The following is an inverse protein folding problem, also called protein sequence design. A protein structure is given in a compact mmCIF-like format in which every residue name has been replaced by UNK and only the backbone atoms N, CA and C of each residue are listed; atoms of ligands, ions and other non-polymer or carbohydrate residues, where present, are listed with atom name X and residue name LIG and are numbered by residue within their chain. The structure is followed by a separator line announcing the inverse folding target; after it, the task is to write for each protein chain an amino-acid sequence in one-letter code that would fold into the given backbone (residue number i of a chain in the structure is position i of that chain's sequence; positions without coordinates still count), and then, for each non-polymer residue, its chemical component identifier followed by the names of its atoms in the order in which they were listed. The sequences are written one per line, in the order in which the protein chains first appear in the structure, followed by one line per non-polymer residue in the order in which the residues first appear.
data_IF_845251658502
#
_entry.id   IF_845251658502
#
_cell.length_a   1.000
_cell.length_b   1.000
_cell.length_c   1.000
_cell.angle_alpha   90.00
_cell.angle_beta   90.00
_cell.angle_gamma   90.00
#
_symmetry.space_group_name_H-M   'P 1'
#
loop_
_entity.id
_entity.type
_entity.pdbx_description
1 polymer ?
#
# COMPACT_ATOMS: atom_id res chain seq x y z
N UNK A 1 -3.54 -3.41 -12.13
CA UNK A 1 -2.15 -4.16 -11.47
C UNK A 1 -2.21 -5.69 -11.23
N UNK A 2 -1.60 -5.95 -11.73
CA UNK A 2 -0.86 -7.47 -11.26
C UNK A 2 0.45 -8.31 -10.86
N UNK A 3 0.16 -8.94 -9.43
CA UNK A 3 1.90 -8.90 -9.06
C UNK A 3 1.70 -10.42 -7.99
N UNK A 4 2.93 -10.89 -7.48
CA UNK A 4 2.84 -11.87 -6.54
C UNK A 4 3.21 -11.18 -5.12
N UNK A 5 2.87 -12.01 -4.13
CA UNK A 5 3.41 -11.93 -2.78
C UNK A 5 3.94 -12.76 -2.20
N UNK A 6 4.76 -12.66 -1.43
CA UNK A 6 5.13 -13.49 -0.63
C UNK A 6 5.26 -12.97 1.08
N UNK A 7 4.18 -13.59 1.77
CA UNK A 7 3.35 -13.15 2.94
C UNK A 7 4.23 -14.44 4.38
N UNK A 8 4.03 -13.66 5.55
CA UNK A 8 4.79 -14.44 5.99
C UNK A 8 3.88 -14.43 7.56
N UNK A 9 3.15 -15.70 7.75
CA UNK A 9 1.98 -16.31 8.30
C UNK A 9 2.45 -15.93 10.33
N UNK A 10 1.41 -16.05 11.10
CA UNK A 10 1.78 -16.22 12.33
C UNK A 10 2.50 -17.21 12.51
N UNK A 11 2.77 -18.70 11.96
CA UNK A 11 3.81 -19.79 12.11
C UNK A 11 4.84 -19.18 11.65
N UNK A 12 4.97 -17.88 11.10
CA UNK A 12 6.50 -17.76 10.33
C UNK A 12 6.96 -18.35 9.13
N UNK A 13 5.80 -19.15 8.52
CA UNK A 13 5.75 -19.50 7.29
C UNK A 13 5.49 -18.62 6.37
N UNK A 14 6.49 -18.67 5.22
CA UNK A 14 6.11 -17.92 3.96
C UNK A 14 4.82 -18.43 3.00
N UNK A 15 3.98 -17.45 2.75
CA UNK A 15 3.21 -18.03 1.80
C UNK A 15 3.20 -17.32 0.34
N UNK A 16 3.10 -18.07 -0.50
CA UNK A 16 3.63 -17.13 -1.93
C UNK A 16 1.58 -17.01 -2.61
N UNK A 17 1.34 -15.69 -2.91
CA UNK A 17 0.25 -14.93 -2.91
C UNK A 17 0.33 -14.47 -4.62
N UNK A 18 -0.88 -14.68 -5.63
CA UNK A 18 -0.60 -14.12 -6.57
C UNK A 18 -1.76 -12.77 -6.06
N UNK A 19 -2.06 -11.74 -6.79
CA UNK A 19 -2.80 -10.80 -6.46
C UNK A 19 -3.28 -10.41 -8.22
N UNK A 20 -4.40 -9.45 -7.88
CA UNK A 20 -4.96 -8.49 -8.85
C UNK A 20 -5.32 -7.27 -8.31
N UNK A 21 -5.04 -6.07 -8.34
CA UNK A 21 -5.82 -5.37 -7.86
C UNK A 21 -6.47 -3.79 -8.98
N UNK A 22 -7.64 -3.56 -8.63
CA UNK A 22 -7.73 -2.67 -9.04
C UNK A 22 -8.35 -1.36 -8.20
N UNK A 23 -8.14 -0.09 -9.15
CA UNK A 23 -8.16 1.25 -8.43
C UNK A 23 -8.95 2.13 -9.28
N UNK A 24 -10.41 2.86 -8.50
CA UNK A 24 -10.55 3.66 -9.28
C UNK A 24 -10.44 5.26 -8.29
N UNK A 25 -9.89 5.79 -8.85
CA UNK A 25 -9.26 7.30 -7.94
C UNK A 25 -10.12 7.91 -7.70
N UNK A 26 -10.32 8.35 -6.24
CA UNK A 26 -11.10 9.42 -5.95
C UNK A 26 -10.43 10.65 -5.74
N UNK A 27 -11.18 11.74 -5.17
CA UNK A 27 -11.06 13.12 -4.99
C UNK A 27 -9.52 12.90 -3.96
N UNK A 28 -9.50 11.70 -3.14
CA UNK A 28 -8.19 11.32 -2.19
C UNK A 28 -8.56 9.96 -1.58
N UNK A 29 -7.23 9.89 -1.20
CA UNK A 29 -7.04 8.30 -0.33
C UNK A 29 -8.20 8.11 -0.26
N UNK A 30 -9.15 8.59 0.89
CA UNK A 30 -10.21 8.07 1.42
C UNK A 30 -11.04 7.79 0.50
N UNK A 31 -11.29 8.71 -0.30
CA UNK A 31 -12.48 8.49 -1.38
C UNK A 31 -12.20 7.41 -2.79
N UNK A 32 -11.05 6.47 -2.90
CA UNK A 32 -10.68 5.75 -3.53
C UNK A 32 -11.56 4.60 -3.63
N UNK A 33 -11.77 4.07 -4.66
CA UNK A 33 -12.41 2.15 -4.92
C UNK A 33 -10.98 1.69 -5.29
N UNK A 34 -10.77 0.99 -4.04
CA UNK A 34 -9.66 -0.07 -4.36
C UNK A 34 -10.68 -1.15 -3.90
N UNK A 35 -10.07 -2.87 -4.72
CA UNK A 35 -10.26 -3.90 -4.69
C UNK A 35 -9.02 -4.87 -5.14
N UNK A 36 -8.54 -5.79 -4.09
CA UNK A 36 -6.96 -6.74 -4.34
C UNK A 36 -7.85 -8.34 -4.56
N UNK A 37 -8.12 -8.38 -5.53
CA UNK A 37 -8.00 -10.07 -4.93
C UNK A 37 -7.01 -11.05 -4.60
N UNK A 38 -6.89 -11.61 -4.28
CA UNK A 38 -5.60 -12.77 -3.48
C UNK A 38 -6.09 -14.00 -3.81
N UNK A 39 -4.96 -14.51 -4.45
CA UNK A 39 -4.95 -15.87 -4.93
C UNK A 39 -4.38 -16.74 -3.81
N UNK A 40 -4.45 -17.47 -3.08
CA UNK A 40 -4.00 -18.44 -1.90
C UNK A 40 -3.55 -19.91 -3.09
N UNK A 41 -2.57 -21.00 -2.25
CA UNK A 41 -3.07 -22.16 -2.96
C UNK A 41 -4.13 -23.13 -2.36
N UNK A 42 -5.06 -22.69 -1.54
CA UNK A 42 -6.14 -23.04 -0.99
C UNK A 42 -7.30 -22.03 -0.97
N UNK A 43 -7.73 -20.92 -1.58
CA UNK A 43 -8.21 -19.89 -0.98
C UNK A 43 -8.10 -18.85 -2.01
N UNK A 44 -9.34 -18.25 -2.63
CA UNK A 44 -9.23 -16.86 -3.38
C UNK A 44 -10.37 -16.12 -2.58
N UNK A 45 -9.88 -14.90 -2.46
CA UNK A 45 -11.07 -13.89 -1.78
C UNK A 45 -10.67 -12.41 -2.34
N UNK A 46 -11.51 -11.95 -2.01
CA UNK A 46 -11.09 -10.44 -2.33
C UNK A 46 -11.33 -9.40 -1.72
N UNK A 47 -10.36 -8.28 -0.81
CA UNK A 47 -10.63 -7.17 -0.32
C UNK A 47 -10.87 -6.10 -0.79
N UNK A 48 -11.81 -4.96 -0.30
CA UNK A 48 -12.29 -3.97 -1.17
C UNK A 48 -12.43 -2.89 -0.10
N UNK A 49 -12.66 -1.81 -0.73
CA UNK A 49 -12.43 -0.83 -0.21
C UNK A 49 -13.46 0.03 -0.87
N UNK A 50 -14.17 0.23 -0.56
CA UNK A 50 -15.30 1.36 -1.19
C UNK A 50 -15.93 2.22 -0.24
N UNK A 51 -16.43 3.34 -0.71
CA UNK A 51 -17.40 4.24 0.40
C UNK A 51 -17.47 4.29 1.56
N UNK A 52 -15.57 4.13 1.95
CA UNK A 52 -15.06 4.55 2.80
C UNK A 52 -15.46 3.60 4.25
N UNK A 53 -15.68 2.10 3.43
CA UNK A 53 -15.95 1.09 4.18
C UNK A 53 -15.05 -0.14 3.47
N UNK A 54 -14.48 -1.22 4.57
CA UNK A 54 -13.62 -2.04 4.08
C UNK A 54 -14.30 -3.14 4.22
N UNK A 55 -14.63 -4.18 2.96
CA UNK A 55 -15.14 -5.54 3.26
C UNK A 55 -14.32 -6.55 2.16
N UNK A 56 -14.77 -8.06 2.43
CA UNK A 56 -14.29 -9.04 1.77
C UNK A 56 -15.30 -9.60 1.03
N UNK A 57 -14.57 -10.45 0.22
CA UNK A 57 -15.58 -10.71 -1.05
C UNK A 57 -15.01 -11.82 -1.11
N UNK A 58 -15.71 -13.21 -1.02
CA UNK A 58 -15.45 -14.65 -1.04
C UNK A 58 -17.01 -15.54 -1.71
N UNK A 59 -16.90 -16.17 -2.51
CA UNK A 59 -17.66 -16.62 -3.56
C UNK A 59 -18.96 -15.89 -4.16
N UNK A 60 -18.66 -14.46 -4.30
CA UNK A 60 -19.63 -13.62 -4.42
C UNK A 60 -20.29 -12.96 -3.23
N UNK A 61 -20.60 -13.51 -2.28
CA UNK A 61 -21.08 -13.46 -0.98
C UNK A 61 -19.56 -12.37 -0.22
N UNK A 62 -20.40 -11.28 0.60
CA UNK A 62 -19.99 -10.19 1.22
C UNK A 62 -19.43 -11.26 2.96
N UNK A 63 -18.53 -10.28 3.27
CA UNK A 63 -18.18 -11.00 4.59
C UNK A 63 -17.38 -9.99 5.35
N UNK A 64 -17.46 -9.55 6.63
CA UNK A 64 -16.48 -9.12 7.54
C UNK A 64 -15.44 -9.43 7.36
N UNK A 65 -14.18 -8.97 7.08
CA UNK A 65 -12.66 -9.23 7.19
C UNK A 65 -12.16 -9.10 8.42
N UNK A 66 -11.41 -9.76 9.12
CA UNK A 66 -10.71 -10.18 10.07
C UNK A 66 -10.26 -8.08 10.38
N UNK A 67 -10.43 -7.94 12.08
CA UNK A 67 -10.27 -6.24 12.32
C UNK A 67 -8.62 -6.42 11.25
N UNK A 68 -7.44 -7.41 11.95
CA UNK A 68 -6.01 -7.46 11.61
C UNK A 68 -5.95 -7.00 9.94
N UNK A 69 -6.76 -7.93 9.26
CA UNK A 69 -6.63 -7.71 8.11
C UNK A 69 -7.02 -6.84 7.10
N UNK A 70 -8.07 -6.11 7.93
CA UNK A 70 -9.05 -4.64 7.48
C UNK A 70 -7.69 -3.60 7.69
N UNK A 71 -7.45 -3.67 8.67
CA UNK A 71 -6.25 -2.58 9.40
C UNK A 71 -5.09 -2.91 8.50
N UNK A 72 -4.08 -3.95 7.90
CA UNK A 72 -3.26 -3.92 7.23
C UNK A 72 -3.57 -3.64 5.34
N UNK A 73 -4.82 -4.00 5.04
CA UNK A 73 -5.06 -3.52 4.08
C UNK A 73 -5.53 -1.90 4.12
N UNK A 74 -5.78 -1.49 4.69
CA UNK A 74 -5.96 -0.01 5.12
C UNK A 74 -4.45 0.66 5.23
N UNK A 75 -3.52 0.29 5.98
CA UNK A 75 -2.09 0.77 5.78
C UNK A 75 -1.27 0.76 4.84
N UNK A 76 -1.51 -0.04 4.03
CA UNK A 76 -1.38 -0.43 2.56
C UNK A 76 -1.79 0.73 1.83
N UNK A 77 -2.81 1.56 2.01
CA UNK A 77 -3.44 2.68 1.19
C UNK A 77 -3.18 4.07 1.87
N UNK A 78 -3.15 3.91 3.15
CA UNK A 78 -3.00 5.81 3.79
C UNK A 78 -1.24 5.73 4.25
N UNK A 79 -0.48 4.63 4.53
CA UNK A 79 0.83 4.76 4.75
C UNK A 79 1.38 4.27 3.13
N UNK A 80 1.05 4.66 2.45
CA UNK A 80 1.46 4.36 0.58
C UNK A 80 2.37 5.84 -0.10
N UNK A 81 3.05 5.70 -1.05
CA UNK A 81 3.34 6.40 -1.76
C UNK A 81 2.50 7.68 -2.14
N UNK A 82 1.09 7.65 -2.31
CA UNK A 82 -0.30 8.30 -2.53
C UNK A 82 -0.20 8.98 -1.19
N UNK A 83 -0.27 9.09 0.18
CA UNK A 83 -0.15 9.52 1.00
C UNK A 83 1.12 10.98 0.62
N UNK A 84 1.97 10.77 0.48
CA UNK A 84 2.89 11.94 0.43
C UNK A 84 2.60 12.78 -1.23
N UNK A 85 2.41 11.73 -2.48
CA UNK A 85 2.04 12.43 -3.45
C UNK A 85 0.85 13.34 -3.62
N UNK A 86 -0.10 12.90 -2.86
CA UNK A 86 -1.15 13.32 -3.10
C UNK A 86 -1.91 14.04 -1.67
N UNK A 87 -0.65 14.73 -0.86
CA UNK A 87 -0.85 15.32 0.45
C UNK A 87 -2.05 16.36 0.26
N UNK A 88 -1.80 17.47 -0.47
CA UNK A 88 -2.91 18.37 -0.66
C UNK A 88 -4.29 18.12 -0.78
N UNK A 89 -4.61 17.00 -2.02
CA UNK A 89 -5.93 16.35 -2.34
C UNK A 89 -6.24 15.68 -0.80
N UNK A 90 -5.48 14.84 0.08
CA UNK A 90 -6.00 13.98 1.26
C UNK A 90 -6.17 15.53 2.19
N UNK A 91 -5.84 16.08 2.13
CA UNK A 91 -5.66 17.11 3.02
C UNK A 91 -4.94 17.02 4.34
N UNK A 92 -3.28 16.59 4.49
CA UNK A 92 -2.53 16.47 4.97
C UNK A 92 -1.13 17.35 4.91
N UNK A 93 -1.06 17.54 6.26
CA UNK A 93 0.27 18.57 6.45
C UNK A 93 1.32 17.57 6.21
N UNK A 94 2.29 18.46 5.82
CA UNK A 94 3.76 17.96 5.29
C UNK A 94 4.93 19.04 6.27
N UNK A 95 5.79 18.05 6.53
CA UNK A 95 6.84 18.90 7.25
C UNK A 95 7.89 18.36 7.27
N UNK A 96 9.23 19.02 6.89
CA UNK A 96 10.46 18.91 6.49
C UNK A 96 11.21 18.51 7.53
N UNK A 97 11.45 17.24 7.94
CA UNK A 97 11.58 16.88 9.79
C UNK A 97 13.08 16.69 9.60
N UNK A 98 14.21 16.58 8.80
CA UNK A 98 15.26 16.41 8.47
C UNK A 98 15.88 16.46 7.04
N UNK A 99 17.19 15.97 7.33
CA UNK A 99 18.36 15.63 6.47
C UNK A 99 19.23 14.66 6.75
N UNK A 100 19.86 13.53 6.65
CA UNK A 100 20.91 12.55 7.55
C UNK A 100 21.11 11.67 6.60
N UNK A 101 22.25 11.09 6.37
CA UNK A 101 23.33 10.46 5.61
C UNK A 101 22.95 8.89 6.28
N UNK A 102 22.37 7.86 5.39
CA UNK A 102 21.90 6.57 6.04
C UNK A 102 22.77 5.59 4.99
N UNK A 103 24.02 4.92 5.34
CA UNK A 103 24.07 3.74 4.57
C UNK A 103 25.23 4.67 3.37
N UNK A 104 25.93 5.74 3.49
CA UNK A 104 26.05 6.12 1.98
C UNK A 104 25.50 7.15 1.13
N UNK A 105 23.62 7.18 1.32
CA UNK A 105 23.05 7.74 0.90
C UNK A 105 22.01 8.34 1.49
N UNK A 106 22.30 10.08 1.19
CA UNK A 106 21.97 11.17 1.44
C UNK A 106 20.17 11.24 1.57
N UNK A 107 19.21 11.52 2.34
CA UNK A 107 17.98 11.42 2.50
C UNK A 107 17.31 12.81 2.85
N UNK A 108 16.21 13.12 2.52
CA UNK A 108 15.43 14.20 3.23
C UNK A 108 14.50 13.17 3.89
N UNK A 109 13.96 13.74 5.48
CA UNK A 109 13.10 13.30 6.19
C UNK A 109 11.45 14.11 5.80
N UNK A 110 10.49 13.66 5.11
CA UNK A 110 9.52 14.21 4.57
C UNK A 110 8.24 13.34 5.74
N UNK A 111 8.08 14.26 6.91
CA UNK A 111 6.65 14.00 7.59
C UNK A 111 5.82 13.86 7.28
N UNK A 112 4.22 13.39 6.87
CA UNK A 112 2.75 13.50 6.25
C UNK A 112 1.94 13.06 7.50
N UNK A 113 1.20 13.56 7.84
CA UNK A 113 0.18 14.11 9.20
C UNK A 113 -1.15 13.94 8.22
N UNK A 114 -1.84 12.85 8.36
CA UNK A 114 -2.99 13.01 7.52
C UNK A 114 -4.29 13.20 8.46
N UNK A 115 -5.59 13.78 7.83
CA UNK A 115 -6.83 14.04 8.55
C UNK A 115 -6.97 12.97 10.20
N UNK A 116 -6.83 11.87 10.23
CA UNK A 116 -7.08 11.07 11.14
C UNK A 116 -5.50 11.47 11.94
N UNK A 117 -4.78 11.91 11.74
CA UNK A 117 -3.35 11.84 12.30
C UNK A 117 -2.56 10.81 12.61
N UNK A 118 -3.08 9.98 11.55
CA UNK A 118 -1.63 8.49 10.84
C UNK A 118 -0.16 9.64 10.74
N UNK A 119 0.97 9.40 11.06
CA UNK A 119 1.70 9.96 10.54
C UNK A 119 2.84 8.67 9.78
N UNK A 120 3.04 9.28 8.61
CA UNK A 120 4.25 8.75 8.02
C UNK A 120 5.58 9.50 7.65
N UNK A 121 6.58 8.26 7.85
CA UNK A 121 7.62 9.22 7.47
C UNK A 121 8.02 9.07 5.93
N UNK A 122 8.87 9.43 5.10
CA UNK A 122 9.18 9.15 3.81
C UNK A 122 10.59 9.63 3.78
N UNK A 123 11.23 8.45 3.31
CA UNK A 123 12.60 8.91 3.13
C UNK A 123 13.12 9.27 1.68
N UNK A 124 13.58 10.30 1.64
CA UNK A 124 13.79 10.55 -0.11
C UNK A 124 15.17 10.41 -0.35
N UNK A 125 15.34 9.73 -1.49
CA UNK A 125 17.27 10.37 -1.77
C UNK A 125 17.02 11.84 -2.47
N UNK A 126 18.27 12.40 -1.93
CA UNK A 126 18.31 13.69 -2.03
C UNK A 126 18.63 13.70 -3.77
N UNK A 127 19.81 12.78 -3.98
CA UNK A 127 20.20 12.54 -5.54
C UNK A 127 18.79 12.44 -6.68
N UNK A 128 17.95 11.31 -6.08
CA UNK A 128 17.00 11.32 -6.96
C UNK A 128 15.72 11.31 -7.18
N UNK A 129 15.53 11.99 -5.73
CA UNK A 129 14.38 12.57 -5.66
C UNK A 129 12.99 11.36 -5.48
N UNK A 130 13.93 9.79 -5.37
CA UNK A 130 12.88 9.07 -5.52
C UNK A 130 12.27 8.79 -3.78
N UNK A 131 11.16 8.49 -3.20
CA UNK A 131 11.25 7.23 -1.56
C UNK A 131 11.50 6.20 -2.24
N UNK A 132 12.40 6.19 -1.13
CA UNK A 132 13.29 4.79 -0.73
C UNK A 132 12.72 3.92 0.06
N UNK A 133 12.01 4.56 0.76
CA UNK A 133 11.85 3.89 2.37
C UNK A 133 10.34 4.72 2.86
N UNK A 134 9.60 4.34 3.72
CA UNK A 134 8.51 4.99 4.84
C UNK A 134 8.18 4.35 5.83
N UNK A 135 8.57 4.35 7.08
CA UNK A 135 8.48 4.49 8.02
C UNK A 135 6.88 4.47 8.40
N UNK A 136 6.16 4.02 9.33
CA UNK A 136 5.42 4.30 10.25
C UNK A 136 5.00 3.43 11.67
N UNK A 137 4.04 3.68 12.36
CA UNK A 137 3.97 3.05 13.78
C UNK A 137 2.11 2.70 13.96
N UNK A 138 1.42 1.41 13.79
CA UNK A 138 0.15 1.20 14.44
C UNK A 138 0.34 0.32 15.26
N UNK A 139 -0.37 0.45 16.55
CA UNK A 139 -0.88 -0.38 17.36
C UNK A 139 0.55 -0.55 18.25
N UNK A 140 1.28 0.05 18.72
CA UNK A 140 2.81 -0.05 19.14
C UNK A 140 3.60 -0.82 17.90
N UNK A 141 3.60 -1.43 16.93
CA UNK A 141 4.31 -2.36 15.89
C UNK A 141 4.86 -0.90 14.83
N UNK A 142 6.29 -1.18 15.14
CA UNK A 142 6.78 -0.15 13.60
C UNK A 142 6.73 -1.12 12.26
N UNK A 143 6.17 0.21 11.51
CA UNK A 143 6.77 -0.73 10.14
C UNK A 143 7.31 0.08 8.78
N UNK A 144 7.96 -1.09 8.92
CA UNK A 144 9.32 0.22 7.66
C UNK A 144 8.90 -0.75 6.24
N UNK A 145 8.70 -0.33 4.79
CA UNK A 145 8.33 -0.39 3.63
C UNK A 145 9.42 0.13 2.64
N UNK A 146 10.15 -1.15 2.46
CA UNK A 146 11.51 -0.45 1.17
C UNK A 146 10.94 -0.73 -0.11
N UNK A 147 11.06 0.21 -0.69
CA UNK A 147 11.35 0.28 -2.45
C UNK A 147 12.29 0.05 -3.40
N UNK A 148 12.20 -0.53 -4.36
CA UNK A 148 13.53 -1.18 -5.40
C UNK A 148 12.91 -0.89 -6.62
N UNK A 149 13.39 -1.17 -7.59
CA UNK A 149 13.00 -1.84 -8.77
C UNK A 149 12.39 -0.44 -9.72
N UNK A 150 12.31 0.56 -9.64
CA UNK A 150 11.87 1.70 -9.98
C UNK A 150 12.01 1.48 -10.96
N UNK A 151 11.11 1.01 -12.27
CA UNK A 151 10.74 1.79 -13.58
C UNK A 151 9.65 2.30 -14.18
N UNK A 152 9.37 2.82 -15.17
CA UNK A 152 8.64 3.56 -16.27
C UNK A 152 7.18 2.44 -16.33
N UNK A 153 5.88 2.37 -16.25
CA UNK A 153 4.87 2.47 -16.98
C UNK A 153 4.30 3.56 -17.16
N UNK A 154 3.92 2.91 -18.62
CA UNK A 154 3.16 4.75 -19.41
C UNK A 154 3.51 6.18 -19.01
N UNK A 155 4.74 5.93 -18.92
CA UNK A 155 5.08 7.14 -18.23
C UNK A 155 5.37 7.39 -16.49
N UNK A 156 4.80 7.06 -15.64
CA UNK A 156 4.55 6.99 -14.76
C UNK A 156 6.06 6.34 -13.74
N UNK A 157 6.23 6.53 -12.96
CA UNK A 157 7.92 5.79 -11.64
C UNK A 157 6.83 5.26 -11.39
N UNK A 158 7.48 3.57 -11.18
CA UNK A 158 6.45 2.74 -9.91
C UNK A 158 7.53 1.76 -9.61
N UNK A 159 7.62 1.56 -8.64
CA UNK A 159 8.48 0.63 -7.67
C UNK A 159 8.20 -0.46 -7.85
N UNK A 160 8.63 -1.54 -8.72
CA UNK A 160 8.13 -2.88 -8.98
C UNK A 160 8.71 -4.15 -7.77
N UNK A 161 9.22 -3.45 -7.15
CA UNK A 161 9.41 -4.89 -5.98
C UNK A 161 9.90 -3.60 -4.74
N UNK A 162 8.69 -4.65 -3.69
CA UNK A 162 8.98 -3.22 -2.34
C UNK A 162 8.94 -4.66 -0.95
N UNK A 163 9.62 -4.30 -0.02
CA UNK A 163 9.80 -5.25 0.56
C UNK A 163 9.18 -4.63 2.01
N UNK A 164 8.27 -5.35 3.38
CA UNK A 164 7.87 -4.59 4.52
C UNK A 164 8.23 -5.26 5.66
N UNK A 165 9.05 -4.54 6.62
CA UNK A 165 9.12 -5.35 7.93
C UNK A 165 8.08 -4.97 8.58
N UNK A 166 7.73 -5.27 9.99
CA UNK A 166 7.18 -5.34 11.52
C UNK A 166 8.26 -5.64 12.41
N UNK A 167 8.56 -4.62 13.17
CA UNK A 167 9.63 -4.70 14.08
C UNK A 167 10.67 -5.07 13.87
N UNK A 168 11.18 -4.89 12.72
CA UNK A 168 12.39 -5.43 11.95
C UNK A 168 12.22 -6.66 11.16
N UNK A 169 11.32 -7.17 11.34
CA UNK A 169 11.49 -8.66 10.81
C UNK A 169 10.54 -8.62 9.20
N UNK A 170 10.94 -9.15 8.21
CA UNK A 170 10.54 -9.16 7.30
C UNK A 170 8.83 -9.82 7.11
N UNK A 171 7.68 -9.17 6.79
CA UNK A 171 6.62 -9.66 6.93
C UNK A 171 5.72 -9.93 5.25
N UNK A 172 6.22 -9.46 4.44
CA UNK A 172 5.88 -9.29 3.42
C UNK A 172 6.83 -8.87 2.24
N UNK A 173 6.72 -9.39 0.97
CA UNK A 173 7.73 -9.11 -0.17
C UNK A 173 6.92 -9.17 -1.22
N UNK A 174 6.70 -7.75 -1.95
CA UNK A 174 5.30 -7.78 -3.13
C UNK A 174 6.65 -7.41 -4.41
N UNK A 175 6.36 -8.32 -5.88
CA UNK A 175 6.82 -8.33 -7.14
C UNK A 175 5.72 -8.03 -7.90
N UNK A 176 5.60 -6.22 -8.21
CA UNK A 176 4.36 -6.06 -9.94
C UNK A 176 5.20 -6.55 -10.71
N UNK A 177 4.14 -7.69 -11.22
CA UNK A 177 4.57 -8.72 -12.74
C UNK A 177 4.10 -7.20 -13.57
N UNK A 178 2.99 -6.52 -13.69
CA UNK A 178 2.33 -6.04 -14.57
C UNK A 178 1.65 -4.76 -14.07
N UNK A 179 1.90 -3.30 -14.57
CA UNK A 179 0.71 -2.19 -14.04
C UNK A 179 0.23 -1.54 -15.03
N UNK A 180 -1.22 -1.11 -15.51
CA UNK A 180 -1.54 0.01 -16.47
C UNK A 180 -2.22 0.62 -15.49
N UNK A 181 -2.21 2.30 -16.55
CA UNK A 181 -3.21 3.10 -15.95
C UNK A 181 -3.75 3.69 -17.18
N UNK A 182 -4.92 4.31 -16.60
CA UNK A 182 -6.05 5.01 -17.25
C UNK A 182 -7.12 3.75 -18.71
N UNK A 183 -7.10 2.97 -17.66
CA UNK A 183 -7.68 2.01 -18.23
C UNK A 183 -9.45 1.97 -17.65
N UNK A 184 -10.61 2.33 -18.53
CA UNK A 184 -11.62 1.66 -17.74
C UNK A 184 -12.23 0.57 -16.53
N UNK A 185 -12.21 0.97 -15.59
CA UNK A 185 -12.47 -0.42 -14.31
C UNK A 185 -13.76 0.00 -13.85
N UNK A 186 -14.55 -1.31 -14.20
CA UNK A 186 -15.82 -1.79 -13.86
C UNK A 186 -16.28 -1.55 -12.37
N UNK A 187 -17.35 -0.30 -12.30
CA UNK A 187 -17.96 -0.09 -11.08
C UNK A 187 -18.31 -1.30 -10.15
N UNK A 188 -18.76 -2.68 -10.69
CA UNK A 188 -20.06 -3.45 -10.28
C UNK A 188 -18.51 -3.94 -9.55
N UNK A 189 -17.63 -4.00 -9.85
CA UNK A 189 -16.41 -4.87 -8.99
C UNK A 189 -16.02 -4.02 -7.57
N UNK A 190 -16.45 -3.27 -7.54
CA UNK A 190 -17.09 -2.82 -5.96
C UNK A 190 -18.15 -2.46 -5.17
N UNK A 191 -18.87 -3.67 -5.59
CA UNK A 191 -20.30 -2.81 -5.24
C UNK A 191 -20.37 -3.99 -4.40
N UNK A 192 -20.93 -4.22 -3.02
CA UNK A 192 -21.27 -4.91 -2.37
C UNK A 192 -22.44 -6.07 -3.00
N UNK A 193 -22.57 -6.96 -2.86
CA UNK A 193 -23.71 -7.70 -4.03
C UNK A 193 -24.97 -7.51 -3.33
N UNK A 194 -25.34 -6.86 -3.70
CA UNK A 194 -27.23 -6.73 -3.34
C UNK A 194 -27.71 -7.95 -3.96
#
# INVERSE_FOLDING_TARGET
EHGKMSLVNDKGQTEQVSYQKWTIRGDSLAKEKIRVDEEYPSIRYALVRADEKTYGVYNQAVFSPRDDAAKEFENRIFHGLEALLRYKENGSTLDLAGHEKIMGVDYYFIDVTDKSGRKTRFYVSSKTYRVMMIDYQEDGVKYRRKFYDYNYAQGTLVPYHTILTANDKQIEETRIMTVTFGQKVDDELFKNGS
#
